data_IF_306186185354
#
_entry.id   IF_306186185354
#
_cell.length_a   1.000
_cell.length_b   1.000
_cell.length_c   1.000
_cell.angle_alpha   90.00
_cell.angle_beta   90.00
_cell.angle_gamma   90.00
#
_symmetry.space_group_name_H-M   'P 1'
#
loop_
_entity.id
_entity.type
_entity.pdbx_description
1 polymer ?
#
# COMPACT_ATOMS: atom_id res chain seq x y z
N UNK A 1 3.57 8.16 10.08
CA UNK A 1 4.28 7.29 9.41
C UNK A 1 5.05 6.72 10.94
N UNK A 2 5.95 6.78 11.44
CA UNK A 2 6.38 6.34 12.71
C UNK A 2 6.08 5.84 13.70
N UNK A 3 4.28 6.51 14.05
CA UNK A 3 3.24 5.61 15.26
C UNK A 3 2.77 4.68 14.33
N UNK A 4 3.10 4.24 13.03
CA UNK A 4 2.03 3.70 12.11
C UNK A 4 1.00 3.89 12.11
N UNK A 5 0.32 5.40 12.77
CA UNK A 5 -0.94 5.81 11.97
C UNK A 5 -1.35 5.16 10.87
N UNK A 6 -0.06 5.91 9.42
CA UNK A 6 0.23 5.39 8.27
C UNK A 6 0.86 4.41 7.87
N UNK A 7 0.23 3.14 7.44
CA UNK A 7 0.97 2.00 7.55
C UNK A 7 0.86 1.33 6.10
N UNK A 8 1.51 0.56 5.42
CA UNK A 8 1.30 -0.44 4.12
C UNK A 8 2.43 0.04 3.24
N UNK A 9 3.19 -0.42 2.36
CA UNK A 9 4.43 0.81 1.56
C UNK A 9 3.74 1.76 0.56
N UNK A 10 2.47 1.26 -0.43
CA UNK A 10 1.92 2.41 -1.07
C UNK A 10 1.60 3.28 0.23
N UNK A 11 0.58 3.20 0.93
CA UNK A 11 0.27 4.58 1.66
C UNK A 11 1.13 5.22 2.64
N UNK A 12 2.50 4.85 2.51
CA UNK A 12 3.57 5.40 3.26
C UNK A 12 4.32 6.20 2.27
N UNK A 13 4.08 5.79 1.20
CA UNK A 13 5.21 6.38 0.06
C UNK A 13 4.14 7.88 -0.66
N UNK A 14 3.26 7.43 -0.78
CA UNK A 14 2.24 8.40 -0.52
C UNK A 14 1.79 9.79 0.36
N UNK A 15 1.92 9.06 1.01
CA UNK A 15 2.01 10.12 2.89
C UNK A 15 3.35 11.09 2.77
N UNK A 16 4.02 10.16 2.53
CA UNK A 16 5.57 10.95 2.61
C UNK A 16 5.90 12.33 1.68
N UNK A 17 4.94 11.72 0.25
CA UNK A 17 4.84 12.64 -0.79
C UNK A 17 4.25 14.18 -0.59
N UNK A 18 2.81 13.83 -0.06
CA UNK A 18 2.24 14.96 0.56
C UNK A 18 2.97 15.61 1.70
N UNK A 19 3.42 14.92 2.77
CA UNK A 19 4.05 15.19 4.00
C UNK A 19 5.38 16.14 3.77
N UNK A 20 6.14 15.75 2.63
CA UNK A 20 7.16 16.57 2.42
C UNK A 20 7.08 17.70 1.42
N UNK A 21 5.86 18.02 1.14
CA UNK A 21 4.98 19.16 0.69
C UNK A 21 4.76 20.27 1.05
N UNK A 22 4.50 19.38 2.43
CA UNK A 22 3.31 20.19 3.60
C UNK A 22 4.62 20.80 4.47
N UNK A 23 5.75 20.52 4.19
CA UNK A 23 7.29 20.94 4.79
C UNK A 23 8.09 21.74 3.85
N UNK A 24 7.62 21.26 2.60
CA UNK A 24 8.23 22.61 1.74
C UNK A 24 7.53 23.65 1.53
N UNK A 25 6.53 23.73 1.95
CA UNK A 25 5.44 25.21 1.38
C UNK A 25 5.53 25.92 2.92
N UNK A 26 6.24 25.57 3.81
CA UNK A 26 6.95 26.07 5.00
C UNK A 26 8.64 27.19 4.87
N UNK A 27 8.96 26.62 3.68
CA UNK A 27 10.67 27.07 3.20
C UNK A 27 10.20 28.61 2.72
N UNK A 28 10.47 29.55 3.66
CA UNK A 28 10.03 30.93 3.53
C UNK A 28 11.13 31.19 2.74
N UNK A 29 11.50 30.90 1.58
CA UNK A 29 12.75 31.76 0.62
C UNK A 29 12.68 31.48 -0.82
N UNK A 30 12.99 33.06 -1.85
CA UNK A 30 13.07 32.90 -2.92
C UNK A 30 14.30 32.36 -3.44
N UNK A 31 15.26 31.71 -2.85
CA UNK A 31 16.68 31.37 -3.31
C UNK A 31 16.72 29.47 -3.49
N UNK A 32 16.49 29.14 -4.46
CA UNK A 32 16.94 27.91 -5.04
C UNK A 32 17.48 27.00 -3.72
N UNK A 33 18.89 27.36 -3.74
CA UNK A 33 20.19 26.81 -2.99
C UNK A 33 19.31 26.69 -1.26
N UNK A 34 19.01 27.97 -1.12
CA UNK A 34 18.33 27.61 0.65
C UNK A 34 17.21 26.89 0.45
N UNK A 35 16.66 26.87 -0.14
CA UNK A 35 15.33 25.85 -0.53
C UNK A 35 15.37 24.54 -0.76
N UNK A 36 16.39 24.41 -1.45
CA UNK A 36 16.64 22.53 -2.04
C UNK A 36 17.31 22.18 -0.56
N UNK A 37 18.68 23.11 -0.01
CA UNK A 37 18.74 22.69 1.07
C UNK A 37 17.97 22.17 2.53
N UNK A 38 16.72 22.86 2.69
CA UNK A 38 15.74 22.98 3.67
C UNK A 38 14.94 21.65 3.15
N UNK A 39 14.88 21.51 1.83
CA UNK A 39 13.88 20.31 1.28
C UNK A 39 14.97 19.06 1.90
N UNK A 40 15.94 18.99 1.98
CA UNK A 40 16.75 17.41 2.13
C UNK A 40 16.99 17.47 3.70
N UNK A 41 17.10 18.83 4.21
CA UNK A 41 16.36 18.09 5.87
C UNK A 41 15.49 17.96 5.78
N UNK A 42 14.41 18.45 5.26
CA UNK A 42 13.17 17.75 5.41
C UNK A 42 12.98 16.18 5.01
N UNK A 43 13.49 15.86 4.00
CA UNK A 43 13.36 14.38 3.53
C UNK A 43 14.30 13.79 4.04
N UNK A 44 14.88 13.74 4.45
CA UNK A 44 15.91 13.31 5.73
C UNK A 44 15.64 12.61 6.85
N UNK A 45 14.56 13.96 7.34
CA UNK A 45 13.83 13.65 8.57
C UNK A 45 12.51 12.22 8.18
N UNK A 46 12.14 12.98 7.01
CA UNK A 46 10.65 12.11 6.93
C UNK A 46 11.73 10.63 6.62
N UNK A 47 12.68 10.34 5.59
CA UNK A 47 12.92 8.76 5.57
C UNK A 47 13.58 8.27 6.92
N UNK A 48 14.26 8.74 7.90
CA UNK A 48 14.71 8.53 9.36
C UNK A 48 13.12 7.96 10.18
N UNK A 49 12.29 8.16 9.38
CA UNK A 49 11.04 7.55 10.31
C UNK A 49 10.95 5.83 10.12
N UNK A 50 11.39 5.70 8.84
CA UNK A 50 11.43 3.74 8.84
C UNK A 50 12.30 3.82 7.82
N UNK A 51 13.49 3.57 7.94
CA UNK A 51 14.41 3.07 7.25
C UNK A 51 14.47 2.48 6.22
N UNK A 52 14.01 0.97 6.53
CA UNK A 52 13.85 -0.10 5.52
C UNK A 52 12.23 -0.14 4.56
N UNK A 53 11.96 0.86 4.89
CA UNK A 53 10.16 1.39 3.77
C UNK A 53 11.07 1.96 2.65
N UNK A 54 10.80 1.20 1.56
CA UNK A 54 11.26 0.71 0.45
C UNK A 54 10.43 1.77 -0.31
N UNK A 55 9.27 2.08 -0.49
CA UNK A 55 7.91 2.83 -1.05
C UNK A 55 8.24 4.55 -0.35
N UNK A 56 8.76 4.45 1.06
CA UNK A 56 9.04 5.80 1.85
C UNK A 56 10.31 6.66 0.89
N UNK A 57 11.44 6.21 1.20
CA UNK A 57 12.51 6.32 0.30
C UNK A 57 12.15 6.64 -1.35
N UNK A 58 11.52 5.59 -1.76
CA UNK A 58 11.36 5.99 -3.57
C UNK A 58 10.61 7.39 -3.66
N UNK A 59 9.37 7.12 -2.70
CA UNK A 59 8.74 8.69 -2.70
C UNK A 59 9.56 9.20 -2.49
N UNK A 60 10.46 9.91 -1.90
CA UNK A 60 10.67 11.12 -1.04
C UNK A 60 11.90 11.53 -2.11
N UNK A 61 12.54 10.14 -2.88
CA UNK A 61 14.02 10.29 -3.83
C UNK A 61 13.19 11.15 -5.37
N UNK A 62 11.76 10.73 -5.96
CA UNK A 62 10.88 11.17 -7.17
C UNK A 62 10.21 12.17 -6.64
N UNK A 63 10.17 13.06 -5.26
CA UNK A 63 9.88 14.21 -5.51
C UNK A 63 11.34 14.95 -5.19
N UNK A 64 12.23 14.85 -4.73
CA UNK A 64 13.60 15.45 -5.14
C UNK A 64 14.03 15.78 -6.45
N UNK A 65 13.63 14.30 -7.05
CA UNK A 65 13.92 14.36 -8.74
C UNK A 65 13.26 15.61 -9.19
N UNK A 66 12.30 15.81 -8.51
CA UNK A 66 10.93 16.96 -9.19
C UNK A 66 11.40 18.30 -8.89
N UNK A 67 11.81 18.64 -7.90
CA UNK A 67 12.86 19.71 -7.24
C UNK A 67 14.01 20.30 -8.41
N UNK A 68 14.81 18.83 -8.60
CA UNK A 68 15.81 19.36 -9.46
C UNK A 68 15.97 19.78 -10.93
N UNK A 69 14.35 19.18 -11.24
CA UNK A 69 14.11 19.26 -12.71
C UNK A 69 13.48 20.61 -12.79
N UNK A 70 13.05 21.37 -12.02
CA UNK A 70 12.44 22.57 -12.11
C UNK A 70 13.46 23.47 -11.06
N UNK A 71 15.18 23.13 -11.12
CA UNK A 71 15.96 24.43 -10.45
C UNK A 71 15.91 26.05 -11.18
N UNK A 72 15.35 25.99 -12.14
CA UNK A 72 15.55 26.83 -12.97
C UNK A 72 14.22 27.86 -13.16
N UNK A 73 12.80 27.69 -11.88
CA UNK A 73 12.05 28.11 -11.91
C UNK A 73 11.75 28.88 -10.56
N UNK A 74 10.91 29.52 -10.21
CA UNK A 74 10.57 30.28 -8.93
C UNK A 74 10.37 29.11 -7.64
N UNK A 75 10.74 29.49 -6.95
CA UNK A 75 10.57 28.82 -5.60
C UNK A 75 8.73 28.21 -5.22
N UNK A 76 7.92 29.00 -5.50
CA UNK A 76 6.57 28.80 -5.38
C UNK A 76 6.32 28.05 -6.81
N UNK A 77 7.16 27.82 -7.98
CA UNK A 77 6.49 27.64 -9.03
C UNK A 77 6.99 25.65 -8.92
N UNK A 78 8.32 25.78 -8.13
CA UNK A 78 8.85 24.43 -7.45
C UNK A 78 7.55 23.58 -6.74
N UNK A 79 7.03 24.17 -5.67
CA UNK A 79 6.10 24.29 -4.79
C UNK A 79 4.96 23.48 -4.90
N UNK A 80 4.41 24.37 -6.28
CA UNK A 80 3.38 23.63 -7.37
C UNK A 80 3.70 22.81 -7.83
N UNK A 81 4.64 22.60 -8.65
CA UNK A 81 5.29 21.24 -8.97
C UNK A 81 5.19 19.98 -8.28
N UNK A 82 5.66 19.93 -7.25
CA UNK A 82 5.94 19.41 -5.80
C UNK A 82 4.32 18.69 -5.67
N UNK A 83 3.57 20.13 -5.11
CA UNK A 83 2.36 19.29 -5.05
C UNK A 83 1.48 18.21 -6.28
N UNK A 84 1.52 18.63 -7.87
CA UNK A 84 1.06 18.24 -8.28
C UNK A 84 1.88 16.92 -8.43
N UNK A 85 2.91 16.45 -8.61
CA UNK A 85 3.64 15.13 -8.12
C UNK A 85 3.46 13.97 -7.38
N UNK A 86 2.85 14.99 -6.13
CA UNK A 86 3.13 14.13 -5.05
C UNK A 86 1.29 13.48 -5.33
N UNK A 87 0.61 14.56 -6.29
CA UNK A 87 -0.94 13.65 -6.77
C UNK A 87 -0.58 12.46 -7.79
N UNK A 88 0.09 13.11 -8.68
CA UNK A 88 0.38 11.73 -10.01
C UNK A 88 1.03 10.21 -9.37
N UNK A 89 1.50 10.75 -8.19
CA UNK A 89 2.01 8.95 -7.01
C UNK A 89 0.82 8.45 -6.63
N UNK A 90 -0.47 9.46 -6.05
CA UNK A 90 -1.31 8.88 -5.32
C UNK A 90 -2.20 8.42 -6.72
N UNK A 91 -2.10 9.16 -7.83
CA UNK A 91 -3.37 8.21 -8.80
C UNK A 91 -2.49 7.15 -9.53
N UNK A 92 -1.35 7.45 -9.76
CA UNK A 92 -0.72 6.33 -9.92
C UNK A 92 -1.31 4.77 -9.22
N UNK A 93 -1.00 5.18 -8.02
CA UNK A 93 -1.22 3.72 -7.18
C UNK A 93 -2.62 3.49 -7.08
N UNK A 94 -3.75 4.43 -7.47
CA UNK A 94 -5.06 4.16 -7.71
C UNK A 94 -5.23 3.40 -8.95
N UNK A 95 -4.89 3.67 -10.16
CA UNK A 95 -4.63 2.99 -11.30
C UNK A 95 -3.97 1.63 -11.38
N UNK A 96 -2.45 1.45 -10.36
CA UNK A 96 -1.92 0.55 -10.43
C UNK A 96 -3.22 -0.68 -9.53
N UNK A 97 -3.74 -0.53 -8.31
CA UNK A 97 -4.45 -1.39 -7.66
C UNK A 97 -5.89 -1.83 -8.31
N UNK A 98 -6.41 -0.41 -9.36
CA UNK A 98 -7.16 -0.90 -9.98
C UNK A 98 -6.97 -2.25 -11.04
N UNK A 99 -6.23 -1.91 -11.60
CA UNK A 99 -5.25 -2.76 -12.59
C UNK A 99 -5.45 -4.59 -12.09
N UNK A 100 -4.31 -4.24 -10.93
CA UNK A 100 -4.45 -5.71 -10.17
C UNK A 100 -6.10 -6.08 -9.77
N UNK A 101 -6.66 -5.03 -9.33
CA UNK A 101 -7.85 -5.59 -8.86
C UNK A 101 -8.65 -6.74 -10.17
N UNK A 102 -8.90 -5.79 -11.27
CA UNK A 102 -9.52 -6.25 -12.33
C UNK A 102 -8.62 -7.57 -13.09
N UNK A 103 -7.45 -7.68 -12.63
CA UNK A 103 -6.65 -8.99 -13.56
C UNK A 103 -7.24 -9.97 -12.34
N UNK A 104 -6.85 -9.79 -11.44
CA UNK A 104 -7.07 -10.72 -10.36
C UNK A 104 -8.68 -11.31 -10.35
N UNK A 105 -9.40 -10.47 -10.21
CA UNK A 105 -10.88 -10.52 -10.32
C UNK A 105 -10.94 -11.17 -11.79
N UNK A 106 -10.44 -11.54 -12.64
CA UNK A 106 -10.74 -12.76 -13.80
C UNK A 106 -10.31 -13.87 -13.44
N UNK A 107 -9.78 -14.13 -12.28
CA UNK A 107 -9.29 -15.64 -12.14
C UNK A 107 -10.39 -16.19 -11.08
N UNK A 108 -11.07 -15.18 -10.46
CA UNK A 108 -12.23 -15.40 -9.36
C UNK A 108 -13.50 -15.64 -10.27
N UNK A 109 -14.11 -16.71 -9.28
CA UNK A 109 -15.54 -16.99 -9.56
C UNK A 109 -16.53 -16.71 -8.21
N UNK A 110 -17.88 -16.17 -8.39
CA UNK A 110 -18.62 -15.70 -8.05
C UNK A 110 -19.06 -17.16 -6.75
N UNK A 111 -19.09 -17.21 -5.61
CA UNK A 111 -19.09 -17.78 -4.77
C UNK A 111 -17.47 -18.65 -4.14
N UNK A 112 -16.15 -17.60 -4.88
CA UNK A 112 -15.58 -18.40 -4.39
C UNK A 112 -14.91 -18.25 -2.78
N UNK A 113 -14.31 -19.71 -2.33
CA UNK A 113 -13.62 -19.32 -0.75
C UNK A 113 -12.60 -18.78 -1.16
N UNK A 114 -11.87 -17.90 -0.07
CA UNK A 114 -10.52 -17.15 -0.66
C UNK A 114 -9.91 -17.16 0.61
N UNK A 115 -8.31 -17.09 0.98
CA UNK A 115 -7.76 -17.47 2.30
C UNK A 115 -6.82 -16.48 2.07
N UNK A 116 -6.50 -15.23 2.95
CA UNK A 116 -5.89 -13.62 2.87
C UNK A 116 -4.78 -13.70 4.07
N UNK A 117 -3.42 -13.56 3.94
CA UNK A 117 -2.74 -13.51 5.14
C UNK A 117 -2.04 -12.12 4.96
N UNK A 118 -2.16 -11.34 6.40
CA UNK A 118 -1.56 -10.23 6.42
C UNK A 118 -2.44 -8.79 5.55
N UNK A 119 -2.29 -8.01 5.71
CA UNK A 119 -3.10 -6.77 5.21
C UNK A 119 -2.29 -6.30 4.00
N UNK A 120 -3.03 -5.96 2.67
CA UNK A 120 -2.78 -5.76 1.27
C UNK A 120 -4.39 -5.07 0.83
N UNK A 121 -4.94 -4.37 1.58
CA UNK A 121 -6.10 -3.85 1.49
C UNK A 121 -6.26 -2.36 1.31
N UNK A 122 -7.45 -2.02 1.05
CA UNK A 122 -7.73 -0.16 0.84
C UNK A 122 -6.56 0.51 2.19
N UNK A 123 -6.76 -0.01 3.07
CA UNK A 123 -6.01 0.68 4.39
C UNK A 123 -4.45 0.57 4.45
N UNK A 124 -3.35 -0.38 3.17
CA UNK A 124 -2.29 0.09 2.63
C UNK A 124 -1.98 1.00 1.68
N UNK A 125 -3.24 1.07 0.80
CA UNK A 125 -2.88 1.73 -0.45
C UNK A 125 -3.81 3.29 -0.92
N UNK A 126 -3.97 3.49 -1.90
CA UNK A 126 -4.88 4.39 -2.14
C UNK A 126 -5.92 4.84 -2.46
N UNK A 127 -6.22 3.27 -2.79
CA UNK A 127 -8.10 2.35 -3.23
C UNK A 127 -7.88 1.37 -3.62
N UNK A 128 -8.56 0.27 -3.12
CA UNK A 128 -9.18 -1.06 -3.29
C UNK A 128 -8.32 -2.08 -2.92
N UNK A 129 -7.14 -1.79 -2.44
CA UNK A 129 -5.74 -2.34 -2.29
C UNK A 129 -5.26 -3.23 -2.88
N UNK A 130 -4.69 -4.26 -3.19
CA UNK A 130 -4.04 -5.12 -3.86
C UNK A 130 -4.60 -6.53 -3.59
N UNK A 131 -3.89 -7.04 -2.53
CA UNK A 131 -4.32 -8.40 -2.72
C UNK A 131 -6.23 -8.75 -2.51
N UNK A 132 -6.25 -7.48 -1.11
CA UNK A 132 -7.78 -7.54 -1.04
C UNK A 132 -8.70 -6.77 -2.49
N UNK A 133 -7.98 -5.96 -3.22
CA UNK A 133 -8.51 -5.34 -4.33
C UNK A 133 -9.78 -5.82 -5.14
N UNK A 134 -9.36 -7.13 -5.44
CA UNK A 134 -10.38 -8.28 -6.48
C UNK A 134 -11.78 -8.17 -5.47
N UNK A 135 -11.63 -8.49 -4.50
CA UNK A 135 -12.58 -9.08 -3.59
C UNK A 135 -13.50 -7.89 -3.47
N UNK A 136 -13.18 -6.64 -3.10
CA UNK A 136 -13.45 -5.21 -3.16
C UNK A 136 -14.75 -5.18 -4.80
N UNK A 137 -13.41 -5.39 -5.75
CA UNK A 137 -13.86 -4.80 -7.27
C UNK A 137 -15.07 -5.95 -7.92
N UNK A 138 -15.01 -7.45 -6.98
CA UNK A 138 -16.15 -8.41 -7.51
C UNK A 138 -17.66 -7.63 -6.45
N UNK A 139 -17.33 -7.43 -5.46
CA UNK A 139 -18.57 -6.89 -5.02
C UNK A 139 -19.30 -5.95 -5.18
N UNK A 140 -18.59 -4.47 -5.62
CA UNK A 140 -19.10 -4.13 -6.95
C UNK A 140 -19.98 -4.17 -7.76
N UNK A 141 -19.35 -5.16 -8.20
CA UNK A 141 -20.29 -5.64 -9.68
C UNK A 141 -21.04 -7.03 -9.27
N UNK A 142 -21.35 -7.30 -7.66
CA UNK A 142 -22.64 -8.18 -7.08
C UNK A 142 -22.04 -9.29 -6.91
N UNK A 143 -21.08 -9.76 -6.91
CA UNK A 143 -20.48 -11.36 -6.93
C UNK A 143 -20.08 -11.29 -5.13
N UNK A 144 -19.93 -12.20 -4.37
CA UNK A 144 -19.66 -13.02 -3.13
C UNK A 144 -18.70 -13.69 -3.01
N UNK A 145 -17.81 -13.40 -1.86
CA UNK A 145 -17.01 -14.05 -1.21
C UNK A 145 -16.82 -14.70 -0.14
N UNK A 146 -16.40 -15.86 0.77
CA UNK A 146 -16.21 -16.16 1.89
C UNK A 146 -14.75 -16.03 1.87
N UNK A 147 -14.21 -15.22 3.04
CA UNK A 147 -13.31 -14.81 2.98
C UNK A 147 -12.60 -15.53 4.43
N UNK A 148 -11.23 -16.39 4.56
CA UNK A 148 -10.65 -16.90 5.35
C UNK A 148 -9.46 -15.81 5.56
N UNK A 149 -9.37 -15.14 6.43
CA UNK A 149 -8.06 -14.24 7.33
C UNK A 149 -7.45 -14.50 8.27
N UNK A 150 -6.14 -15.04 8.15
CA UNK A 150 -5.27 -15.32 8.78
C UNK A 150 -5.33 -14.36 9.77
N UNK A 151 -4.94 -14.69 11.37
CA UNK A 151 -4.91 -13.35 12.17
C UNK A 151 -3.13 -12.65 11.85
N UNK A 152 -2.62 -13.03 11.48
CA UNK A 152 -1.05 -12.93 10.74
C UNK A 152 -0.03 -12.36 12.19
N UNK A 153 0.21 -13.55 12.80
CA UNK A 153 1.13 -13.34 14.14
C UNK A 153 2.75 -13.05 13.41
N UNK A 154 3.34 -11.92 14.15
CA UNK A 154 3.04 -11.32 16.10
C UNK A 154 2.89 -10.08 16.28
N UNK A 155 2.19 -9.07 14.85
CA UNK A 155 1.50 -8.03 14.82
C UNK A 155 -0.12 -8.40 14.58
N UNK A 156 -0.64 -8.99 13.93
CA UNK A 156 -2.19 -9.42 13.80
C UNK A 156 -2.62 -8.37 12.80
N UNK A 157 -2.08 -8.39 12.02
CA UNK A 157 -2.58 -7.30 10.69
C UNK A 157 -3.59 -8.17 10.04
N UNK A 158 -4.05 -9.05 9.83
CA UNK A 158 -4.99 -9.94 9.69
C UNK A 158 -6.50 -9.64 10.53
N UNK A 159 -5.79 -10.00 11.73
CA UNK A 159 -6.95 -9.48 12.84
C UNK A 159 -7.17 -8.32 12.99
N UNK A 160 -6.38 -7.26 12.54
CA UNK A 160 -6.73 -6.03 13.22
C UNK A 160 -7.20 -4.54 11.68
N UNK A 161 -6.73 -5.48 10.78
CA UNK A 161 -7.06 -4.61 9.68
C UNK A 161 -7.68 -5.37 8.47
N UNK A 162 -7.32 -6.41 8.07
CA UNK A 162 -7.85 -7.06 7.20
C UNK A 162 -9.19 -7.37 7.39
N UNK A 163 -9.64 -7.97 8.56
CA UNK A 163 -10.73 -8.90 8.67
C UNK A 163 -11.73 -7.58 8.96
N UNK A 164 -11.21 -6.15 9.32
CA UNK A 164 -12.12 -5.02 9.80
C UNK A 164 -13.00 -4.60 8.53
N UNK A 165 -11.69 -4.37 7.64
CA UNK A 165 -11.78 -3.84 6.10
C UNK A 165 -12.98 -4.63 5.23
N UNK A 166 -12.85 -5.82 5.60
CA UNK A 166 -13.63 -6.94 4.59
C UNK A 166 -15.23 -6.84 5.66
N UNK A 167 -14.91 -6.92 6.43
CA UNK A 167 -16.30 -6.59 7.72
C UNK A 167 -17.40 -5.31 6.91
N UNK A 168 -16.17 -4.66 7.08
CA UNK A 168 -16.62 -2.56 6.91
C UNK A 168 -17.17 -2.79 5.38
N UNK A 169 -16.55 -3.33 3.87
CA UNK A 169 -17.01 -3.40 2.97
C UNK A 169 -18.10 -4.42 2.78
N UNK A 170 -18.50 -5.16 3.30
CA UNK A 170 -19.62 -6.06 3.44
C UNK A 170 -19.33 -7.34 2.85
N UNK A 171 -18.32 -7.58 3.16
CA UNK A 171 -17.79 -8.88 2.49
C UNK A 171 -17.95 -9.95 3.65
N UNK A 172 -18.30 -10.93 3.30
CA UNK A 172 -18.36 -11.93 4.59
C UNK A 172 -16.91 -12.83 4.54
N UNK A 173 -16.09 -12.47 5.92
CA UNK A 173 -15.06 -12.81 6.60
C UNK A 173 -15.18 -13.79 7.83
N UNK A 174 -14.38 -14.62 8.13
CA UNK A 174 -14.25 -15.40 9.14
C UNK A 174 -12.67 -14.99 9.58
N UNK A 175 -12.07 -14.64 10.93
CA UNK A 175 -10.84 -14.60 10.95
C UNK A 175 -10.48 -16.19 11.84
N UNK A 176 -9.56 -16.15 11.66
CA UNK A 176 -8.60 -17.75 11.69
C UNK A 176 -7.11 -17.39 12.54
N UNK A 177 -7.02 -18.22 13.33
CA UNK A 177 -5.54 -18.18 13.60
C UNK A 177 -4.65 -19.23 12.37
N UNK A 178 -3.57 -18.47 12.23
CA UNK A 178 -2.38 -19.23 11.57
C UNK A 178 -2.14 -20.90 10.97
N UNK A 179 -2.38 -20.92 12.09
CA UNK A 179 -2.26 -22.80 11.55
C UNK A 179 -3.50 -23.27 11.15
N UNK A 180 -4.45 -22.49 11.29
CA UNK A 180 -5.72 -23.10 10.64
C UNK A 180 -6.25 -22.90 9.01
N UNK A 181 -5.16 -22.42 8.87
CA UNK A 181 -4.95 -22.44 7.06
C UNK A 181 -5.21 -23.69 6.51
N UNK A 182 -4.22 -25.06 6.59
CA UNK A 182 -4.29 -26.07 6.24
C UNK A 182 -5.48 -26.81 6.38
N UNK A 183 -6.27 -26.43 7.61
CA UNK A 183 -7.92 -27.06 7.85
C UNK A 183 -8.71 -26.60 6.52
N UNK A 184 -8.68 -25.29 6.24
CA UNK A 184 -9.76 -24.80 5.75
C UNK A 184 -9.44 -25.43 4.12
N UNK A 185 -8.15 -25.20 3.74
CA UNK A 185 -8.07 -25.76 2.38
C UNK A 185 -8.20 -27.05 1.93
N UNK A 186 -7.75 -27.86 3.29
CA UNK A 186 -8.33 -29.50 3.27
C UNK A 186 -9.32 -29.63 2.94
N UNK A 187 -10.27 -29.16 4.05
CA UNK A 187 -11.74 -29.35 3.70
C UNK A 187 -12.29 -28.02 2.53
N UNK A 188 -11.85 -28.40 1.59
CA UNK A 188 -12.24 -27.42 0.23
C UNK A 188 -12.90 -26.21 0.26
N UNK A 189 -12.64 -25.53 1.77
CA UNK A 189 -13.36 -24.42 1.95
C UNK A 189 -12.99 -23.09 0.98
N UNK A 190 -11.46 -23.11 0.66
CA UNK A 190 -10.60 -21.98 -0.26
C UNK A 190 -10.22 -22.66 -1.57
N UNK A 191 -10.98 -21.84 -2.34
CA UNK A 191 -10.43 -21.94 -4.24
C UNK A 191 -9.20 -20.98 -4.13
N UNK A 192 -8.99 -20.09 -3.53
CA UNK A 192 -7.64 -19.19 -3.99
C UNK A 192 -7.33 -18.81 -2.94
N UNK A 193 -5.91 -18.75 -3.09
CA UNK A 193 -4.85 -17.44 -1.88
C UNK A 193 -4.62 -16.27 -2.30
N UNK A 194 -5.34 -15.35 -1.68
CA UNK A 194 -4.82 -13.72 -2.22
C UNK A 194 -3.66 -12.89 -1.43
N UNK A 195 -2.89 -12.64 -1.50
CA UNK A 195 -1.84 -12.59 -0.67
C UNK A 195 -1.46 -11.28 -1.22
N UNK A 196 -0.27 -10.34 -0.36
CA UNK A 196 0.70 -9.18 -0.94
C UNK A 196 1.64 -9.85 -1.12
N UNK A 197 2.55 -8.43 -1.80
CA UNK A 197 4.22 -9.08 -1.81
C UNK A 197 4.94 -7.80 -0.86
N UNK A 198 5.62 -8.35 -0.71
CA UNK A 198 6.70 -7.00 0.02
C UNK A 198 8.02 -6.88 -0.98
N UNK A 199 8.35 -7.51 -1.87
CA UNK A 199 9.57 -7.52 -2.93
C UNK A 199 8.99 -9.18 -3.94
N UNK A 200 9.17 -8.40 -4.87
CA UNK A 200 9.08 -9.43 -6.55
C UNK A 200 11.16 -9.02 -7.03
N UNK A 201 11.78 -10.55 -7.36
CA UNK A 201 12.49 -10.29 -7.77
C UNK A 201 12.49 -10.56 -9.52
N UNK A 202 13.56 -10.30 -10.26
CA UNK A 202 13.61 -10.52 -11.59
C UNK A 202 12.87 -12.09 -12.01
N UNK A 203 12.83 -12.91 -11.13
CA UNK A 203 12.63 -14.01 -12.14
C UNK A 203 11.16 -14.57 -11.81
N UNK A 204 10.57 -13.60 -10.58
CA UNK A 204 9.17 -13.56 -9.98
C UNK A 204 9.04 -14.45 -8.50
N UNK A 205 10.21 -14.65 -8.21
CA UNK A 205 10.52 -15.06 -6.82
C UNK A 205 9.69 -13.92 -5.77
N UNK A 206 8.97 -14.01 -4.66
CA UNK A 206 8.46 -13.15 -3.97
C UNK A 206 8.94 -12.85 -2.36
N UNK A 207 9.18 -12.44 -1.36
CA UNK A 207 9.12 -12.39 -0.17
C UNK A 207 8.18 -11.62 0.32
N UNK A 208 7.10 -11.80 1.23
CA UNK A 208 6.39 -11.13 2.02
C UNK A 208 6.23 -11.50 3.62
N UNK A 209 5.07 -10.76 3.89
CA UNK A 209 5.18 -11.48 5.31
C UNK A 209 5.18 -12.87 6.10
N UNK A 210 5.84 -12.82 7.11
CA UNK A 210 6.36 -14.04 8.10
C UNK A 210 5.12 -15.13 7.75
N UNK A 211 4.90 -16.20 7.52
CA UNK A 211 3.84 -16.84 7.56
C UNK A 211 3.28 -17.19 5.78
N UNK A 212 3.26 -16.42 5.19
CA UNK A 212 3.00 -16.75 3.49
C UNK A 212 3.37 -17.83 3.30
N UNK A 213 4.59 -18.96 3.27
CA UNK A 213 5.09 -19.64 2.78
C UNK A 213 4.03 -20.49 3.62
N UNK A 214 3.29 -20.68 4.41
CA UNK A 214 2.68 -21.94 4.90
C UNK A 214 1.63 -22.06 4.08
N UNK A 215 0.47 -21.07 3.81
CA UNK A 215 -0.39 -20.76 2.73
C UNK A 215 0.36 -20.98 1.50
N UNK A 216 1.58 -20.76 0.95
CA UNK A 216 1.42 -21.21 -0.49
C UNK A 216 1.68 -22.43 -0.80
#
# INVERSE_FOLDING_TARGET
IFELKVRGAPAIGICAAYGICVLASQIETEDYSIFLENFRKYKEYLNSSRPTAVNLSWALNRMEQTVLKHQKESVEQIKAALLAESRSIQEEDMQMCRAISEYGLSLLKDGDGILTHCNAGPLATSRYGTALGPLFLGKEQGMTFHVFADETRPLLQGARLTSYELYKGGIDVTLICDNMAGIVMKNGWVQACLVGCDRIAANGDTANKIGTSVVA
#
